data_IF_283269535256
#
_entry.id   IF_283269535256
#
_cell.length_a   1.000
_cell.length_b   1.000
_cell.length_c   1.000
_cell.angle_alpha   90.00
_cell.angle_beta   90.00
_cell.angle_gamma   90.00
#
_symmetry.space_group_name_H-M   'P 1'
#
loop_
_entity.id
_entity.type
_entity.pdbx_description
1 polymer ?
#
# COMPACT_ATOMS: atom_id res chain seq x y z
N UNK A 1 5.93 59.45 3.37
CA UNK A 1 6.87 58.28 3.37
C UNK A 1 5.99 56.87 3.92
N UNK A 2 4.91 56.22 3.10
CA UNK A 2 4.10 55.34 3.82
C UNK A 2 4.36 54.53 2.21
N UNK A 3 4.83 53.20 2.24
CA UNK A 3 4.70 52.09 1.66
C UNK A 3 5.75 51.11 2.39
N UNK A 4 5.32 49.95 2.72
CA UNK A 4 5.22 48.53 2.64
C UNK A 4 4.68 47.88 3.60
N UNK A 5 3.37 47.75 3.11
CA UNK A 5 2.38 47.22 3.95
C UNK A 5 1.08 45.61 3.15
N UNK A 6 1.88 45.52 1.93
CA UNK A 6 1.21 44.85 1.20
C UNK A 6 1.92 43.38 0.83
N UNK A 7 2.48 42.74 1.35
CA UNK A 7 2.53 41.13 0.69
C UNK A 7 3.00 39.65 1.74
N UNK A 8 1.92 39.62 2.84
CA UNK A 8 2.42 38.75 3.39
C UNK A 8 1.16 38.08 3.70
N UNK A 9 -0.01 38.10 3.20
CA UNK A 9 -1.15 37.37 3.38
C UNK A 9 -1.44 35.91 1.82
N UNK A 10 -0.34 35.23 1.12
CA UNK A 10 -0.83 34.98 0.45
C UNK A 10 0.54 33.40 0.99
N UNK A 11 0.66 33.41 1.67
CA UNK A 11 1.08 31.86 2.67
C UNK A 11 0.79 31.55 3.37
N UNK A 12 -0.19 32.30 3.79
CA UNK A 12 -1.08 31.12 5.01
C UNK A 12 -2.08 29.85 3.83
N UNK A 13 -1.45 28.75 4.49
CA UNK A 13 -2.41 27.73 3.97
C UNK A 13 -3.93 27.85 4.33
N UNK A 14 -4.84 27.28 4.15
CA UNK A 14 -6.12 27.08 4.31
C UNK A 14 -6.47 26.21 5.66
N UNK A 15 -7.02 26.49 6.40
CA UNK A 15 -7.38 25.50 7.56
C UNK A 15 -8.02 23.96 7.48
N UNK A 16 -7.92 23.00 7.53
CA UNK A 16 -8.69 21.40 7.43
C UNK A 16 -8.48 20.89 8.55
N UNK A 17 -10.00 20.83 8.66
CA UNK A 17 -10.60 19.71 9.99
C UNK A 17 -10.49 20.39 11.17
N UNK A 18 -10.79 20.20 12.22
CA UNK A 18 -11.14 20.99 13.63
C UNK A 18 -9.78 21.53 13.67
N UNK A 19 -10.09 22.65 14.53
CA UNK A 19 -9.49 23.99 15.09
C UNK A 19 -7.95 22.97 15.57
N UNK A 20 -8.02 22.37 16.62
CA UNK A 20 -7.04 21.80 17.39
C UNK A 20 -6.03 21.10 16.90
N UNK A 21 -6.30 20.42 15.65
CA UNK A 21 -5.63 19.55 14.42
C UNK A 21 -4.81 20.53 14.26
N UNK A 22 -5.13 22.31 13.99
CA UNK A 22 -3.98 22.95 13.05
C UNK A 22 -3.73 22.16 11.78
N UNK A 23 -4.65 21.68 11.29
CA UNK A 23 -4.05 20.90 10.13
C UNK A 23 -4.41 22.60 8.59
N UNK A 24 -2.93 22.52 8.08
CA UNK A 24 -3.18 23.95 7.12
C UNK A 24 -2.36 22.90 5.83
N UNK A 25 -3.56 23.00 4.66
CA UNK A 25 -3.11 22.56 3.49
C UNK A 25 -2.75 23.98 2.52
N UNK A 26 -1.82 23.03 1.67
CA UNK A 26 -0.80 24.09 0.10
C UNK A 26 -2.18 24.62 -0.43
N UNK A 27 -1.63 25.79 -1.21
CA UNK A 27 -2.63 26.73 -2.15
C UNK A 27 -2.80 25.78 -2.96
N UNK A 28 -4.13 26.06 -3.65
CA UNK A 28 -4.53 25.21 -4.79
C UNK A 28 -4.97 23.84 -4.11
N UNK A 29 -4.92 23.23 -3.43
CA UNK A 29 -5.72 22.14 -2.73
C UNK A 29 -6.61 22.24 -2.15
N UNK A 30 -8.04 21.66 -2.68
CA UNK A 30 -9.15 21.98 -2.04
C UNK A 30 -9.56 21.26 -0.92
N UNK A 31 -10.48 21.39 -0.26
CA UNK A 31 -11.19 20.08 0.42
C UNK A 31 -11.34 18.92 0.21
N UNK A 32 -12.03 18.52 -1.00
CA UNK A 32 -12.00 17.72 -1.85
C UNK A 32 -11.22 16.64 -2.10
N UNK A 33 -9.91 17.11 -2.42
CA UNK A 33 -8.48 16.42 -2.91
C UNK A 33 -8.13 16.06 -1.12
N UNK A 34 -8.37 16.39 -0.08
CA UNK A 34 -7.64 16.29 1.35
C UNK A 34 -8.66 14.96 1.57
N UNK A 35 -9.81 15.01 1.55
CA UNK A 35 -10.66 14.30 1.64
C UNK A 35 -10.31 12.49 0.72
N UNK A 36 -10.06 13.08 -0.33
CA UNK A 36 -9.63 11.66 -1.41
C UNK A 36 -8.28 11.49 -0.85
N UNK A 37 -6.94 12.26 -0.43
CA UNK A 37 -6.15 11.79 0.01
C UNK A 37 -6.49 11.06 1.67
N UNK A 38 -7.23 11.22 2.13
CA UNK A 38 -7.46 10.57 3.71
C UNK A 38 -7.99 9.41 3.31
N UNK A 39 -9.23 9.33 2.23
CA UNK A 39 -9.64 7.97 1.84
C UNK A 39 -8.55 7.25 1.12
N UNK A 40 -7.58 7.43 0.09
CA UNK A 40 -6.43 6.45 -0.44
C UNK A 40 -5.60 6.05 0.81
N UNK A 41 -5.24 6.96 2.04
CA UNK A 41 -4.63 6.26 2.95
C UNK A 41 -5.42 5.23 4.44
N UNK A 42 -6.77 5.69 4.20
CA UNK A 42 -7.71 4.83 4.75
C UNK A 42 -7.14 2.82 4.31
N UNK A 43 -7.59 3.48 3.23
CA UNK A 43 -7.31 1.77 1.81
C UNK A 43 -5.94 0.93 1.80
N UNK A 44 -4.70 2.13 1.68
CA UNK A 44 -3.20 1.81 1.71
C UNK A 44 -2.47 0.89 2.41
N UNK A 45 -2.78 0.57 3.45
CA UNK A 45 -2.22 -0.70 4.03
C UNK A 45 -2.54 -1.94 3.96
N UNK A 46 -4.16 -1.57 4.19
CA UNK A 46 -4.99 -2.74 4.48
C UNK A 46 -4.59 -4.10 2.97
N UNK A 47 -4.55 -3.26 1.77
CA UNK A 47 -4.66 -3.75 0.87
C UNK A 47 -3.53 -4.45 0.71
N UNK A 48 -2.56 -3.26 0.59
CA UNK A 48 -0.67 -3.94 0.63
C UNK A 48 -1.39 -5.06 1.57
N UNK A 49 -1.33 -5.31 2.78
CA UNK A 49 -1.26 -6.39 3.68
C UNK A 49 -1.93 -7.60 3.82
N UNK A 50 -3.12 -7.46 3.46
CA UNK A 50 -4.28 -8.75 3.02
C UNK A 50 -3.91 -9.50 1.90
N UNK A 51 -3.09 -9.69 0.80
CA UNK A 51 -2.46 -10.41 -0.21
C UNK A 51 -1.14 -11.76 0.85
N UNK A 52 -0.87 -10.99 1.57
CA UNK A 52 0.07 -11.69 2.58
C UNK A 52 -0.86 -12.85 3.60
N UNK A 53 -1.66 -12.16 3.90
CA UNK A 53 -2.70 -13.00 4.93
C UNK A 53 -3.68 -13.94 4.22
N UNK A 54 -3.59 -13.89 2.41
CA UNK A 54 -4.59 -14.50 2.23
C UNK A 54 -3.51 -15.62 1.74
N UNK A 55 -2.19 -15.57 1.60
CA UNK A 55 -1.33 -16.76 1.43
C UNK A 55 -1.17 -18.22 2.21
N UNK A 56 -1.81 -18.92 3.33
CA UNK A 56 -1.73 -19.42 3.80
C UNK A 56 -2.76 -20.37 3.23
N UNK A 57 -3.92 -20.23 3.01
CA UNK A 57 -5.18 -20.77 2.82
C UNK A 57 -5.11 -21.08 1.04
N UNK A 58 -3.68 -20.30 0.27
CA UNK A 58 -3.99 -20.24 -1.07
C UNK A 58 -2.91 -21.12 -1.19
N UNK A 59 -2.04 -21.49 -0.43
CA UNK A 59 -1.09 -22.69 -0.80
C UNK A 59 -1.49 -23.94 -0.12
N UNK A 60 -2.10 -24.53 1.19
CA UNK A 60 -2.47 -25.39 1.56
C UNK A 60 -4.23 -25.72 0.65
N UNK A 61 -4.68 -24.83 0.83
CA UNK A 61 -6.22 -25.10 -0.18
C UNK A 61 -6.43 -25.50 -1.20
N UNK A 62 -5.83 -24.35 -2.01
CA UNK A 62 -5.74 -24.02 -3.28
C UNK A 62 -4.72 -24.59 -4.45
N UNK A 63 -3.64 -24.55 -3.81
CA UNK A 63 -2.32 -25.00 -4.43
C UNK A 63 -1.92 -26.73 -4.12
N UNK A 64 -2.00 -26.85 -2.60
CA UNK A 64 -1.41 -27.78 -2.29
C UNK A 64 -0.03 -27.89 -2.05
N UNK A 65 0.12 -27.26 -1.38
CA UNK A 65 1.51 -27.02 -1.13
C UNK A 65 1.95 -27.80 0.46
N UNK A 66 3.10 -28.29 0.44
CA UNK A 66 3.37 -29.08 1.44
C UNK A 66 3.57 -28.23 2.67
N UNK A 67 3.58 -28.21 4.08
CA UNK A 67 3.78 -27.50 4.92
C UNK A 67 5.21 -27.09 5.33
N UNK A 68 5.69 -28.12 4.83
CA UNK A 68 7.40 -27.89 5.03
C UNK A 68 7.77 -26.55 3.85
N UNK A 69 7.00 -26.40 2.71
CA UNK A 69 7.49 -25.44 1.61
C UNK A 69 7.02 -24.57 1.25
N UNK A 70 5.82 -23.74 2.58
CA UNK A 70 4.87 -22.82 2.57
C UNK A 70 5.73 -21.72 3.11
N UNK A 71 6.66 -21.98 4.01
CA UNK A 71 7.59 -21.00 4.39
C UNK A 71 8.82 -20.42 3.66
N UNK A 72 9.46 -21.60 3.10
CA UNK A 72 10.47 -20.67 1.98
C UNK A 72 9.87 -20.14 0.96
N UNK A 73 8.37 -20.56 0.62
CA UNK A 73 7.70 -19.82 -0.70
C UNK A 73 7.28 -18.70 -0.59
N UNK A 74 6.92 -18.70 0.99
CA UNK A 74 6.81 -17.08 1.43
C UNK A 74 7.56 -16.31 1.19
N UNK A 75 8.88 -16.88 1.78
CA UNK A 75 10.09 -15.96 1.75
C UNK A 75 10.51 -15.45 0.80
N UNK A 76 10.08 -16.25 -0.65
CA UNK A 76 10.69 -16.21 -1.84
C UNK A 76 9.62 -15.03 -2.47
N UNK A 77 8.51 -15.57 -2.62
CA UNK A 77 7.68 -14.10 -3.03
C UNK A 77 7.54 -12.77 -2.26
N UNK A 78 7.95 -13.03 -0.99
CA UNK A 78 8.16 -11.49 -0.38
C UNK A 78 9.42 -10.98 -0.84
N UNK A 79 10.40 -11.77 -0.97
CA UNK A 79 11.94 -11.36 -1.53
C UNK A 79 11.95 -10.68 -3.23
N UNK A 80 10.89 -11.90 -3.93
CA UNK A 80 10.79 -10.95 -4.92
C UNK A 80 10.05 -9.57 -5.38
N UNK A 81 9.13 -9.16 -4.74
CA UNK A 81 8.51 -8.11 -4.34
C UNK A 81 9.16 -7.22 -4.08
N UNK A 82 9.71 -6.96 -2.98
CA UNK A 82 10.95 -6.18 -2.41
C UNK A 82 11.72 -6.40 -3.36
N UNK A 83 12.64 -6.74 -4.10
CA UNK A 83 13.60 -6.46 -5.17
C UNK A 83 12.75 -5.49 -6.34
N UNK A 84 11.41 -6.20 -7.01
CA UNK A 84 10.78 -5.25 -7.75
C UNK A 84 10.60 -3.82 -6.77
N UNK A 85 9.87 -3.33 -5.90
CA UNK A 85 10.14 -2.49 -4.88
C UNK A 85 10.84 -1.76 -5.62
N UNK A 86 12.69 -2.29 -5.05
CA UNK A 86 13.71 -1.93 -4.74
C UNK A 86 14.01 -0.80 -6.46
N UNK A 87 13.89 -1.82 -6.86
CA UNK A 87 14.32 -1.08 -8.62
C UNK A 87 13.04 -0.39 -9.27
N UNK A 88 12.07 -0.48 -8.91
CA UNK A 88 11.09 0.61 -9.24
C UNK A 88 11.00 2.35 -8.76
N UNK A 89 10.83 1.85 -7.72
CA UNK A 89 10.57 3.01 -6.82
C UNK A 89 11.17 4.28 -7.72
N UNK A 90 11.85 4.46 -7.37
CA UNK A 90 12.67 5.50 -8.47
C UNK A 90 12.49 5.94 -9.19
N UNK A 91 12.06 4.94 -10.20
CA UNK A 91 11.32 5.50 -11.57
C UNK A 91 10.05 6.03 -11.42
N UNK A 92 9.13 5.19 -10.38
CA UNK A 92 7.64 5.45 -10.21
C UNK A 92 7.49 6.92 -9.96
N UNK A 93 8.58 7.39 -8.23
CA UNK A 93 8.86 8.74 -8.34
C UNK A 93 9.20 9.78 -9.36
N UNK A 94 10.23 9.61 -10.24
CA UNK A 94 10.67 10.23 -11.03
C UNK A 94 9.50 10.34 -12.35
N UNK A 95 8.82 9.52 -12.44
CA UNK A 95 7.58 9.09 -12.94
C UNK A 95 6.10 10.65 -12.66
N UNK A 96 5.90 10.03 -11.51
CA UNK A 96 5.03 10.65 -10.70
C UNK A 96 5.20 12.30 -10.51
N UNK A 97 6.75 12.65 -11.08
CA UNK A 97 6.96 14.11 -11.02
C UNK A 97 6.84 14.69 -12.53
N UNK A 98 6.56 13.91 -13.57
CA UNK A 98 6.90 14.53 -15.09
C UNK A 98 5.06 14.41 -14.89
N UNK A 99 4.07 12.80 -15.15
CA UNK A 99 2.79 12.92 -15.16
C UNK A 99 1.95 13.15 -14.34
N UNK A 100 1.94 13.47 -13.07
CA UNK A 100 1.44 13.78 -11.72
C UNK A 100 1.24 12.57 -10.74
N UNK A 101 0.62 12.66 -9.39
CA UNK A 101 0.59 12.20 -8.27
C UNK A 101 -0.72 11.36 -8.73
N UNK A 102 -1.50 11.94 -9.27
CA UNK A 102 -2.89 11.38 -9.64
C UNK A 102 -3.24 9.64 -10.32
N UNK A 103 -2.64 10.14 -11.48
CA UNK A 103 -2.70 8.59 -12.30
C UNK A 103 -1.60 7.41 -11.93
N UNK A 104 -0.35 8.15 -11.22
CA UNK A 104 0.52 7.25 -10.86
C UNK A 104 -0.39 6.44 -9.07
N UNK A 105 -0.91 7.39 -8.49
CA UNK A 105 -1.35 6.50 -7.20
C UNK A 105 -2.99 6.05 -7.51
N UNK A 106 -3.16 6.24 -8.44
CA UNK A 106 -4.93 5.76 -9.16
C UNK A 106 -4.04 4.24 -9.55
N UNK A 107 -3.42 4.37 -10.58
CA UNK A 107 -2.69 3.23 -11.12
C UNK A 107 -2.56 2.34 -10.25
N UNK A 108 -1.77 3.03 -8.94
CA UNK A 108 -1.30 1.78 -7.57
C UNK A 108 -2.46 0.90 -7.43
N UNK A 109 -3.68 1.51 -7.17
CA UNK A 109 -4.90 0.34 -6.76
C UNK A 109 -5.28 -0.60 -7.89
N UNK A 110 -5.64 0.67 -9.42
CA UNK A 110 -5.53 -0.22 -10.29
C UNK A 110 -5.16 -1.96 -10.45
N UNK A 111 -3.60 -1.55 -10.36
CA UNK A 111 -2.49 -2.99 -10.31
C UNK A 111 -2.98 -3.59 -9.29
N UNK A 112 -3.38 -3.05 -7.84
CA UNK A 112 -4.07 -4.16 -6.79
C UNK A 112 -5.26 -5.03 -7.16
N UNK A 113 -5.73 -4.14 -7.67
CA UNK A 113 -7.66 -4.91 -8.01
C UNK A 113 -6.78 -6.10 -9.36
N UNK A 114 -5.96 -5.71 -10.25
CA UNK A 114 -5.75 -6.63 -11.08
C UNK A 114 -5.28 -8.23 -10.74
N UNK A 115 -3.66 -7.66 -9.37
CA UNK A 115 -3.37 -8.66 -8.67
C UNK A 115 -4.24 -9.35 -7.66
N UNK A 116 -4.77 -8.75 -6.70
CA UNK A 116 -6.32 -9.33 -6.49
C UNK A 116 -6.97 -10.60 -7.53
N UNK A 117 -7.43 -9.35 -8.44
CA UNK A 117 -8.33 -10.68 -9.40
C UNK A 117 -7.54 -12.15 -10.04
N UNK A 118 -6.11 -11.63 -10.16
CA UNK A 118 -5.54 -12.89 -10.80
C UNK A 118 -4.74 -14.24 -9.80
N UNK A 119 -4.49 -13.46 -8.36
CA UNK A 119 -3.70 -14.59 -7.58
C UNK A 119 -5.09 -15.84 -7.15
N UNK A 120 -5.77 -15.47 -6.76
CA UNK A 120 -6.91 -17.03 -6.79
C UNK A 120 -6.99 -17.73 -8.41
N UNK A 121 -6.86 -17.42 -8.94
CA UNK A 121 -6.47 -18.31 -10.80
C UNK A 121 -4.92 -18.68 -10.80
N UNK A 122 -4.24 -18.74 -10.11
CA UNK A 122 -2.94 -19.31 -10.10
C UNK A 122 -3.12 -20.71 -9.93
N UNK A 123 -2.96 -21.62 -10.54
CA UNK A 123 -2.76 -23.03 -10.78
C UNK A 123 -1.44 -24.16 -10.31
N UNK A 124 -0.27 -23.05 -10.39
CA UNK A 124 1.15 -23.39 -10.26
C UNK A 124 2.37 -21.87 -9.48
N UNK A 125 2.79 -22.68 -8.82
CA UNK A 125 3.67 -21.50 -7.83
C UNK A 125 4.29 -20.41 -8.85
N UNK A 126 4.48 -21.12 -10.03
CA UNK A 126 5.75 -19.81 -10.75
C UNK A 126 4.12 -18.98 -11.27
N UNK A 127 3.39 -19.36 -11.57
CA UNK A 127 1.84 -18.71 -11.63
C UNK A 127 1.69 -17.33 -10.72
N UNK A 128 1.67 -18.15 -9.74
CA UNK A 128 1.32 -17.51 -8.27
C UNK A 128 2.58 -16.42 -8.01
N UNK A 129 3.43 -16.29 -8.35
CA UNK A 129 4.78 -15.84 -8.17
C UNK A 129 4.91 -14.69 -9.29
N UNK A 130 4.89 -14.96 -10.32
CA UNK A 130 4.16 -13.98 -11.77
C UNK A 130 3.34 -12.94 -11.06
N UNK A 131 2.10 -13.44 -10.60
CA UNK A 131 1.22 -12.49 -10.21
C UNK A 131 1.47 -11.76 -9.01
N UNK A 132 2.04 -11.82 -8.18
CA UNK A 132 2.98 -11.55 -7.40
C UNK A 132 3.60 -10.64 -7.48
N UNK A 133 4.39 -10.62 -8.61
CA UNK A 133 5.49 -9.59 -9.15
C UNK A 133 4.64 -8.36 -9.72
N UNK A 134 3.35 -8.90 -10.39
CA UNK A 134 2.40 -7.73 -10.93
C UNK A 134 1.75 -7.23 -10.31
N UNK A 135 1.68 -7.67 -8.52
CA UNK A 135 0.70 -6.84 -7.91
C UNK A 135 1.87 -5.77 -6.63
N UNK A 136 3.26 -6.22 -6.48
CA UNK A 136 4.39 -5.52 -6.15
C UNK A 136 4.80 -4.41 -7.25
N UNK A 137 4.67 -4.18 -8.06
CA UNK A 137 4.62 -2.53 -9.01
C UNK A 137 3.58 -1.70 -8.03
N UNK A 138 2.20 -1.88 -8.15
CA UNK A 138 1.26 -1.65 -7.16
C UNK A 138 1.79 -1.17 -5.53
N UNK A 139 2.70 -1.71 -5.02
CA UNK A 139 3.16 -2.11 -3.85
C UNK A 139 4.08 -0.96 -4.07
N UNK A 140 4.89 -0.45 -5.21
CA UNK A 140 6.01 0.44 -4.98
C UNK A 140 5.54 1.84 -5.42
N UNK A 141 4.16 1.64 -6.44
CA UNK A 141 3.61 3.01 -6.52
C UNK A 141 2.23 3.41 -5.29
N UNK A 142 2.20 2.56 -4.68
CA UNK A 142 1.04 3.20 -3.48
C UNK A 142 2.78 3.27 -2.33
N UNK A 143 3.47 2.85 -2.40
CA UNK A 143 4.55 3.51 -0.90
C UNK A 143 5.25 4.52 -1.78
N UNK A 144 5.19 4.99 -2.83
CA UNK A 144 6.00 6.20 -3.23
C UNK A 144 5.15 7.27 -2.87
N UNK A 145 3.72 7.12 -3.52
CA UNK A 145 2.60 8.09 -3.75
C UNK A 145 1.90 8.45 -2.60
N UNK A 146 2.17 8.01 -1.22
CA UNK A 146 1.45 8.56 -0.31
C UNK A 146 2.20 9.37 0.61
N UNK A 147 3.35 9.44 0.65
CA UNK A 147 4.56 10.18 1.53
C UNK A 147 4.43 11.11 0.30
N UNK A 148 4.19 11.26 -1.02
CA UNK A 148 4.76 12.57 -1.73
C UNK A 148 3.18 13.39 -2.01
N UNK A 149 2.19 12.96 -1.79
CA UNK A 149 1.09 13.75 -2.08
C UNK A 149 0.88 14.24 -0.57
N UNK A 150 1.03 13.44 0.61
CA UNK A 150 0.92 13.87 2.00
C UNK A 150 1.70 15.27 1.45
N UNK A 151 3.01 15.14 0.97
CA UNK A 151 4.03 16.42 1.28
C UNK A 151 3.59 17.68 0.44
N UNK A 152 2.99 17.04 -1.15
CA UNK A 152 2.29 18.26 -1.64
C UNK A 152 1.27 18.86 -1.18
N UNK A 153 0.39 18.31 -0.40
CA UNK A 153 -0.84 18.93 -0.16
C UNK A 153 -0.49 19.60 1.45
N UNK A 154 0.17 19.66 2.12
CA UNK A 154 0.24 20.17 3.21
C UNK A 154 1.30 20.99 3.16
N UNK A 155 1.04 22.15 4.37
CA UNK A 155 2.62 23.55 4.42
C UNK A 155 3.10 23.08 5.05
N UNK A 156 4.20 23.17 5.15
CA UNK A 156 5.56 22.69 6.29
C UNK A 156 5.47 22.45 7.44
N UNK A 157 4.56 23.80 8.16
CA UNK A 157 4.50 24.02 9.61
C UNK A 157 3.34 22.84 10.23
N UNK A 158 2.40 22.22 9.28
CA UNK A 158 1.50 21.03 9.93
C UNK A 158 1.64 19.55 8.49
N UNK A 159 2.95 19.78 8.24
CA UNK A 159 3.17 18.06 7.82
C UNK A 159 3.60 16.97 8.44
N UNK A 160 4.22 17.06 9.26
CA UNK A 160 4.58 16.35 10.33
C UNK A 160 2.60 16.27 11.13
N UNK A 161 1.62 16.84 11.65
CA UNK A 161 0.55 16.19 11.84
C UNK A 161 -0.13 16.09 10.34
N UNK A 162 -0.45 16.28 8.95
CA UNK A 162 -0.97 15.16 8.50
C UNK A 162 -0.11 13.88 8.02
N UNK A 163 0.69 13.87 8.33
CA UNK A 163 1.64 12.89 8.16
C UNK A 163 0.55 11.39 9.23
N UNK A 164 1.01 11.92 10.38
CA UNK A 164 0.19 11.52 11.55
C UNK A 164 -1.30 10.90 11.08
N UNK A 165 -2.50 11.96 10.72
CA UNK A 165 -3.32 11.85 10.82
C UNK A 165 -3.36 10.31 9.64
N UNK A 166 -2.88 11.02 8.59
CA UNK A 166 -3.05 9.94 7.45
C UNK A 166 -2.16 8.51 7.76
N UNK A 167 -1.38 8.36 8.80
CA UNK A 167 -0.87 6.93 9.21
C UNK A 167 -2.04 6.63 9.91
N UNK A 168 -2.47 7.16 11.22
CA UNK A 168 -3.21 6.73 12.08
C UNK A 168 -5.16 6.45 10.98
N UNK A 169 -4.66 6.60 10.07
CA UNK A 169 -6.25 6.30 9.14
C UNK A 169 -5.76 4.86 8.33
N UNK A 170 -4.55 4.93 8.24
CA UNK A 170 -3.60 3.66 7.69
C UNK A 170 -4.15 2.82 8.36
N UNK A 171 -3.77 2.90 9.93
CA UNK A 171 -4.14 1.89 10.86
C UNK A 171 -5.36 1.77 11.30
N UNK A 172 -6.26 2.55 11.37
CA UNK A 172 -7.61 2.13 11.12
C UNK A 172 -8.30 1.36 10.46
N UNK A 173 -7.99 1.41 9.21
CA UNK A 173 -8.34 0.54 7.55
C UNK A 173 -7.34 -0.80 7.63
N UNK A 174 -6.62 -0.74 7.82
CA UNK A 174 -5.94 -1.80 8.16
C UNK A 174 -6.78 -2.89 9.62
N UNK A 175 -6.97 -2.25 10.27
CA UNK A 175 -8.30 -2.85 11.45
C UNK A 175 -9.44 -3.08 10.91
N UNK A 176 -10.43 -2.22 10.38
CA UNK A 176 -11.58 -2.09 10.25
C UNK A 176 -11.86 -3.10 8.75
N UNK A 177 -10.60 -2.81 7.71
CA UNK A 177 -11.10 -3.32 6.40
C UNK A 177 -10.88 -4.79 6.64
N UNK A 178 -9.63 -4.97 7.34
CA UNK A 178 -9.22 -6.70 7.24
C UNK A 178 -10.02 -7.19 7.84
N UNK A 179 -10.65 -6.91 9.37
CA UNK A 179 -11.35 -7.52 10.00
C UNK A 179 -12.71 -8.80 9.50
N UNK A 180 -13.99 -7.66 8.82
CA UNK A 180 -14.64 -8.12 7.68
C UNK A 180 -14.06 -8.87 6.61
N UNK A 181 -12.86 -8.12 6.34
CA UNK A 181 -12.46 -9.77 4.69
C UNK A 181 -12.44 -10.80 5.27
N UNK A 182 -11.61 -10.98 6.48
CA UNK A 182 -10.94 -12.20 7.49
C UNK A 182 -12.43 -13.23 7.45
N UNK A 183 -13.16 -12.06 8.06
CA UNK A 183 -14.94 -13.13 8.27
C UNK A 183 -15.56 -14.11 6.97
N UNK A 184 -15.36 -13.06 5.69
CA UNK A 184 -15.96 -13.21 4.41
C UNK A 184 -15.73 -14.79 3.93
N UNK A 185 -14.40 -14.75 4.70
CA UNK A 185 -13.77 -16.61 4.33
C UNK A 185 -14.75 -17.74 4.28
N UNK A 186 -15.29 -18.20 5.68
CA UNK A 186 -15.55 -18.96 5.99
C UNK A 186 -17.43 -19.02 5.22
N UNK A 187 -17.50 -17.86 5.11
CA UNK A 187 -19.07 -17.95 4.21
C UNK A 187 -18.42 -17.92 2.95
N UNK A 188 -17.90 -17.56 2.20
CA UNK A 188 -17.99 -18.08 0.68
C UNK A 188 -17.29 -19.67 0.76
N UNK A 189 -16.71 -20.16 1.58
CA UNK A 189 -16.65 -21.43 2.18
C UNK A 189 -17.90 -22.30 1.74
N UNK A 190 -18.72 -21.69 2.93
CA UNK A 190 -19.93 -22.39 2.90
C UNK A 190 -20.56 -22.35 1.22
N UNK A 191 -20.94 -21.31 0.67
CA UNK A 191 -21.45 -20.44 -0.20
C UNK A 191 -20.91 -21.81 -1.56
N UNK A 192 -19.89 -21.86 -1.97
CA UNK A 192 -18.94 -22.51 -2.93
C UNK A 192 -18.90 -24.23 -2.32
N UNK A 193 -19.86 -24.50 -1.40
CA UNK A 193 -20.41 -25.64 -1.43
C UNK A 193 -18.85 -26.54 -0.85
N UNK A 194 -17.82 -25.72 -0.38
CA UNK A 194 -16.80 -26.19 -0.01
C UNK A 194 -15.30 -26.49 -0.95
N UNK A 195 -15.66 -26.00 -2.13
CA UNK A 195 -14.88 -25.71 -2.92
C UNK A 195 -13.54 -24.95 -2.59
N UNK A 196 -12.48 -24.89 -2.18
CA UNK A 196 -11.78 -23.64 -2.35
C UNK A 196 -11.28 -23.17 -3.31
N UNK A 197 -11.06 -23.55 -4.46
CA UNK A 197 -10.95 -22.51 -5.34
C UNK A 197 -11.87 -21.97 -5.92
N UNK A 198 -13.38 -21.98 -5.61
CA UNK A 198 -14.61 -20.86 -5.81
C UNK A 198 -14.35 -20.13 -4.39
N UNK A 199 -13.85 -20.16 -2.97
CA UNK A 199 -14.05 -19.43 -1.93
C UNK A 199 -12.76 -18.93 -1.79
N UNK A 200 -11.99 -19.15 -2.80
CA UNK A 200 -10.56 -18.28 -2.76
C UNK A 200 -10.95 -17.15 -3.71
N UNK A 201 -11.55 -17.24 -5.24
CA UNK A 201 -12.13 -16.43 -5.64
C UNK A 201 -12.87 -15.39 -5.26
N UNK A 202 -14.11 -16.02 -4.80
CA UNK A 202 -14.73 -14.70 -4.42
C UNK A 202 -14.10 -14.10 -3.45
N UNK A 203 -12.91 -14.78 -2.35
CA UNK A 203 -12.43 -14.05 -1.32
C UNK A 203 -11.75 -13.04 -1.57
N UNK A 204 -10.89 -13.21 -2.55
CA UNK A 204 -9.82 -12.68 -3.33
C UNK A 204 -10.43 -11.22 -3.82
N UNK A 205 -11.54 -11.52 -4.97
CA UNK A 205 -11.86 -10.31 -5.80
C UNK A 205 -13.06 -9.58 -5.60
N UNK A 206 -13.30 -9.81 -3.75
CA UNK A 206 -13.80 -8.71 -3.04
C UNK A 206 -12.80 -7.67 -2.58
N UNK A 207 -11.55 -7.86 -2.27
CA UNK A 207 -10.56 -6.44 -2.37
C UNK A 207 -10.24 -6.02 -3.36
N UNK A 208 -10.07 -6.71 -4.45
CA UNK A 208 -10.26 -6.61 -6.22
C UNK A 208 -11.08 -5.63 -6.40
N UNK A 209 -12.35 -5.72 -5.93
CA UNK A 209 -13.57 -4.38 -6.42
C UNK A 209 -13.16 -3.12 -5.46
N UNK A 210 -12.65 -3.46 -4.29
CA UNK A 210 -12.65 -2.54 -3.63
C UNK A 210 -11.63 -1.48 -3.76
N UNK A 211 -10.23 -2.09 -4.35
CA UNK A 211 -9.03 -0.94 -5.15
C UNK A 211 -9.39 -0.84 -6.60
N UNK A 212 -10.38 -1.05 -7.23
CA UNK A 212 -10.80 -0.53 -8.69
C UNK A 212 -11.49 0.50 -8.06
N UNK A 213 -12.69 0.36 -6.97
CA UNK A 213 -13.04 1.52 -6.48
C UNK A 213 -12.50 2.76 -5.96
N UNK A 214 -11.38 2.60 -5.22
CA UNK A 214 -10.46 3.48 -4.84
C UNK A 214 -9.82 3.90 -5.92
N UNK A 215 -9.13 3.24 -6.86
CA UNK A 215 -8.69 3.36 -7.70
C UNK A 215 -9.27 4.98 -9.26
N UNK A 216 -10.88 4.95 -8.95
CA UNK A 216 -11.77 5.25 -9.47
C UNK A 216 -11.53 6.86 -8.60
N UNK A 217 -11.61 6.48 -6.96
CA UNK A 217 -11.78 7.91 -6.20
C UNK A 217 -10.85 8.57 -6.94
N UNK A 218 -9.70 8.25 -6.11
CA UNK A 218 -8.50 8.35 -7.00
C UNK A 218 -8.27 9.13 -8.00
N UNK A 219 -8.72 8.55 -9.05
CA UNK A 219 -8.78 9.51 -10.38
C UNK A 219 -9.45 10.10 -10.42
N UNK A 220 -10.61 10.42 -9.68
CA UNK A 220 -11.53 11.91 -9.73
C UNK A 220 -11.41 12.55 -8.70
N UNK A 221 -10.82 12.30 -7.63
CA UNK A 221 -10.94 13.50 -6.62
C UNK A 221 -9.35 13.71 -6.18
N UNK A 222 -8.19 13.35 -6.50
CA UNK A 222 -7.12 14.08 -6.28
C UNK A 222 -6.39 14.93 -7.53
N UNK A 223 -6.20 16.31 -6.78
CA UNK A 223 -5.73 17.28 -7.71
C UNK A 223 -5.01 16.71 -8.91
N UNK A 224 -5.50 17.30 -10.12
CA UNK A 224 -4.78 17.43 -11.81
C UNK A 224 -3.25 18.03 -11.95
N UNK A 225 -2.57 17.59 -12.47
CA UNK A 225 -1.07 18.80 -12.95
C UNK A 225 -0.02 17.52 -12.37
N UNK A 226 0.91 18.23 -12.76
CA UNK A 226 2.54 17.94 -12.28
C UNK A 226 2.40 18.86 -11.05
N UNK A 227 3.44 18.68 -9.93
CA UNK A 227 3.61 19.78 -8.91
C UNK A 227 4.48 20.54 -9.66
N UNK A 228 3.99 21.90 -9.14
CA UNK A 228 4.53 23.24 -9.96
C UNK A 228 6.16 23.68 -9.82
N UNK A 229 6.83 23.26 -9.13
CA UNK A 229 7.90 23.32 -8.50
C UNK A 229 9.08 22.60 -9.40
N UNK A 230 8.70 21.83 -10.87
CA UNK A 230 9.62 21.18 -11.86
C UNK A 230 10.22 22.52 -13.18
N UNK A 231 10.93 23.29 -12.32
CA UNK A 231 11.77 24.27 -13.53
C UNK A 231 12.84 23.62 -14.61
N UNK A 232 12.80 22.52 -14.25
CA UNK A 232 13.81 21.91 -15.60
C UNK A 232 13.19 20.67 -15.42
N UNK A 233 12.83 19.63 -16.75
CA UNK A 233 12.48 18.66 -16.64
C UNK A 233 14.10 17.66 -16.82
N UNK A 234 15.01 16.83 -15.35
CA UNK A 234 15.47 16.29 -15.73
C UNK A 234 15.71 14.98 -16.56
N UNK A 235 16.42 14.25 -16.97
CA UNK A 235 16.43 12.39 -17.33
C UNK A 235 16.38 12.36 -16.14
N UNK A 236 15.06 11.19 -16.63
CA UNK A 236 14.73 9.93 -15.21
C UNK A 236 15.82 9.69 -14.07
N UNK A 237 17.21 9.15 -15.09
CA UNK A 237 18.48 8.25 -14.74
C UNK A 237 18.97 9.54 -13.86
N UNK A 238 18.80 10.89 -14.82
CA UNK A 238 19.74 12.08 -13.41
C UNK A 238 18.84 11.93 -12.12
N UNK A 239 18.00 11.58 -11.78
CA UNK A 239 17.50 12.19 -10.61
C UNK A 239 17.53 11.04 -9.55
N UNK A 240 17.77 10.02 -10.28
CA UNK A 240 17.61 8.34 -9.43
C UNK A 240 19.26 8.57 -8.99
N UNK A 241 20.53 8.86 -10.21
CA UNK A 241 21.54 9.03 -9.39
C UNK A 241 21.88 10.57 -8.51
N UNK A 242 20.88 11.57 -8.66
CA UNK A 242 20.93 12.65 -7.69
C UNK A 242 20.57 11.97 -6.17
N UNK A 243 19.38 11.18 -5.99
CA UNK A 243 18.81 10.86 -5.07
C UNK A 243 20.40 9.65 -4.38
N UNK A 244 20.52 8.57 -5.03
CA UNK A 244 22.31 7.79 -4.43
C UNK A 244 23.42 8.93 -4.17
N UNK A 245 23.52 9.85 -4.43
CA UNK A 245 24.65 10.84 -4.66
C UNK A 245 24.19 11.66 -2.67
N UNK A 246 23.01 11.42 -2.74
CA UNK A 246 22.57 12.05 -1.49
C UNK A 246 22.99 11.06 -0.60
N UNK A 247 23.27 9.91 -0.62
CA UNK A 247 23.87 8.90 0.53
C UNK A 247 25.28 9.26 1.06
N UNK A 248 25.93 10.08 -0.22
CA UNK A 248 27.26 10.61 0.63
C UNK A 248 27.09 11.40 2.39
N UNK A 249 25.80 11.70 2.61
CA UNK A 249 25.41 12.77 3.58
C UNK A 249 25.01 11.70 4.52
N UNK A 250 25.88 12.13 6.21
CA UNK A 250 25.77 10.52 7.17
C UNK A 250 24.19 10.73 7.88
N UNK A 251 23.23 12.11 7.23
CA UNK A 251 21.76 12.23 7.59
C UNK A 251 21.37 11.12 6.63
N UNK A 252 21.49 11.43 5.50
CA UNK A 252 20.61 10.68 4.88
C UNK A 252 20.84 9.41 4.36
N UNK A 253 22.17 9.03 4.65
CA UNK A 253 22.21 6.94 4.93
C UNK A 253 21.64 6.92 6.15
N UNK A 254 21.29 7.40 7.43
CA UNK A 254 20.91 6.99 8.47
C UNK A 254 19.48 6.73 8.21
N UNK A 255 19.15 7.83 7.23
CA UNK A 255 17.29 7.59 7.06
C UNK A 255 17.40 6.34 5.68
N UNK A 256 18.03 6.62 4.66
CA UNK A 256 18.23 5.03 4.70
C UNK A 256 18.27 3.93 5.04
N UNK A 257 19.07 3.64 6.03
CA UNK A 257 19.28 2.25 6.96
C UNK A 257 18.20 1.85 7.63
N UNK A 258 17.49 3.42 8.82
CA UNK A 258 16.70 2.92 9.22
C UNK A 258 15.41 2.59 8.00
N UNK A 259 15.29 3.20 7.43
CA UNK A 259 13.93 3.12 6.29
C UNK A 259 13.86 1.12 5.90
N UNK A 260 15.26 0.86 5.49
CA UNK A 260 15.53 -0.57 5.25
C UNK A 260 15.24 -1.14 6.46
N UNK A 261 15.33 -1.26 7.97
CA UNK A 261 15.13 -1.69 8.84
C UNK A 261 13.54 -1.91 9.34
N UNK A 262 12.95 -0.62 9.30
CA UNK A 262 11.59 -0.43 9.39
C UNK A 262 10.81 -1.55 8.17
N UNK A 263 11.05 -1.79 7.23
CA UNK A 263 10.64 -1.92 6.16
C UNK A 263 10.37 -3.57 6.18
N UNK A 264 11.58 -4.21 6.68
CA UNK A 264 12.50 -5.62 7.31
C UNK A 264 11.49 -6.19 8.06
N UNK A 265 11.37 -5.24 9.00
CA UNK A 265 10.44 -6.38 10.10
C UNK A 265 9.28 -6.22 9.99
N UNK A 266 8.22 -5.10 9.51
CA UNK A 266 6.88 -5.11 8.74
C UNK A 266 6.67 -6.10 7.84
N UNK A 267 7.85 -6.25 6.86
CA UNK A 267 7.88 -7.69 5.74
C UNK A 267 7.44 -8.98 6.20
N UNK A 268 8.88 -9.34 7.42
CA UNK A 268 8.57 -10.09 8.27
C UNK A 268 7.37 -10.82 9.10
N UNK A 269 7.16 -9.87 9.87
CA UNK A 269 5.78 -9.84 10.60
C UNK A 269 4.70 -10.48 10.08
N UNK A 270 4.74 -9.29 8.62
CA UNK A 270 2.91 -9.44 7.98
C UNK A 270 3.07 -10.70 7.09
N UNK A 271 4.47 -11.79 6.38
CA UNK A 271 4.19 -12.62 5.92
C UNK A 271 4.22 -13.71 6.61
N UNK A 272 4.99 -14.09 8.30
CA UNK A 272 5.13 -15.28 8.37
C UNK A 272 4.32 -15.39 10.12
N UNK A 273 3.98 -14.35 9.82
CA UNK A 273 2.99 -14.12 11.45
C UNK A 273 2.02 -15.23 11.37
N UNK A 274 0.93 -14.90 10.37
CA UNK A 274 -0.06 -15.56 10.56
C UNK A 274 0.22 -17.25 9.77
N UNK A 275 1.18 -16.97 8.45
CA UNK A 275 1.74 -18.67 8.48
C UNK A 275 1.90 -19.35 9.74
N UNK A 276 2.79 -19.19 10.54
CA UNK A 276 3.21 -19.68 11.51
C UNK A 276 1.61 -20.05 12.74
N UNK A 277 1.20 -19.22 12.79
CA UNK A 277 -0.23 -19.70 13.16
C UNK A 277 -1.12 -20.75 12.74
N UNK A 278 -0.95 -20.31 11.65
CA UNK A 278 -1.70 -21.61 10.67
C UNK A 278 -1.30 -23.01 10.86
N UNK A 279 -0.29 -23.02 11.01
CA UNK A 279 0.46 -24.33 11.25
C UNK A 279 0.71 -24.94 12.19
N UNK A 280 0.78 -23.57 13.24
CA UNK A 280 0.45 -24.35 15.12
C UNK A 280 -1.09 -24.54 14.84
N UNK A 281 -1.65 -24.12 14.37
CA UNK A 281 -2.97 -24.79 14.70
C UNK A 281 -3.75 -26.08 13.90
N UNK A 282 -3.21 -26.28 13.05
CA UNK A 282 -2.77 -27.80 12.15
C UNK A 282 -2.37 -28.36 12.82
N UNK A 283 -1.05 -28.38 13.53
CA UNK A 283 -0.43 -29.58 14.39
C UNK A 283 -1.24 -29.61 15.40
N UNK A 284 -1.87 -28.33 16.20
CA UNK A 284 -2.76 -29.37 17.23
C UNK A 284 -4.19 -29.47 16.92
N UNK A 285 -4.33 -30.46 15.33
CA UNK A 285 -5.39 -31.10 15.25
C UNK A 285 -6.51 -30.56 14.40
N UNK A 286 -6.14 -29.04 14.12
CA UNK A 286 -6.89 -28.04 13.55
C UNK A 286 -6.96 -28.66 11.65
N UNK A 287 -8.06 -28.83 10.81
CA UNK A 287 -8.15 -29.03 9.47
C UNK A 287 -7.25 -28.01 9.27
N UNK A 288 -6.53 -27.64 7.96
CA UNK A 288 -5.89 -26.76 7.37
C UNK A 288 -6.69 -25.38 6.78
N UNK A 289 -8.03 -25.22 6.82
CA UNK A 289 -9.05 -24.48 6.30
C UNK A 289 -9.99 -23.95 7.69
N UNK A 290 -9.96 -24.31 8.94
CA UNK A 290 -10.03 -23.79 9.72
C UNK A 290 -9.41 -23.16 10.50
N UNK A 291 -8.01 -23.66 10.38
CA UNK A 291 -6.73 -23.36 11.15
C UNK A 291 -6.28 -21.74 10.18
N UNK A 292 -6.39 -21.60 8.90
CA UNK A 292 -6.71 -20.61 8.08
C UNK A 292 -7.58 -19.39 8.62
N UNK A 293 -8.56 -19.50 9.26
CA UNK A 293 -9.38 -18.58 9.14
C UNK A 293 -9.27 -18.34 11.09
N UNK A 294 -8.56 -19.46 11.88
CA UNK A 294 -8.09 -18.93 13.28
C UNK A 294 -7.02 -18.12 13.03
N UNK A 295 -6.20 -18.34 12.42
CA UNK A 295 -4.89 -17.23 11.95
C UNK A 295 -5.13 -16.18 11.93
N UNK A 296 -5.95 -15.93 11.01
CA UNK A 296 -6.59 -14.57 10.21
C UNK A 296 -7.30 -13.48 11.60
N UNK A 297 -7.80 -14.46 12.75
CA UNK A 297 -8.39 -13.46 13.85
C UNK A 297 -7.58 -12.93 14.56
N UNK A 298 -5.39 -13.07 14.59
CA UNK A 298 -4.87 -12.34 15.20
C UNK A 298 -4.37 -11.66 14.05
N UNK A 299 -4.29 -11.77 12.88
CA UNK A 299 -3.66 -10.81 12.22
C UNK A 299 -4.10 -9.09 11.66
#
# INVERSE_FOLDING_TARGET
MSETGASASGAEGRLFGPRKLNLRIAPGVSRGHMYTLLFGSFFGIAMMGFINASQPFLFSDVLGVPTEEQGPLAGNLTFYSEVVVILTIGLIGAMSDKLGRRPIWAGAFLIFSVGYFMYPLAQTVEQLTLFRLIFALGLAMNTAMLPSVINDYAVEESRGRMVSACFMLNGLGFVLLLTPLRLLLPLFQDISGGDPVQAARLWLWTPAGACLLVSTVLMLGLKRGAPAQLGKREPLLSTVVIGLRAARRIRVTLAYVAAIVARGDMSVLSTFFVLWLSQQAVSGGLPSMEANSYALKFY
#
